data_IF_607250857459
#
_entry.id   IF_607250857459
#
_cell.length_a   1.000
_cell.length_b   1.000
_cell.length_c   1.000
_cell.angle_alpha   90.00
_cell.angle_beta   90.00
_cell.angle_gamma   90.00
#
_symmetry.space_group_name_H-M   'P 1'
#
loop_
_entity.id
_entity.type
_entity.pdbx_description
1 polymer ?
#
# COMPACT_ATOMS: atom_id res chain seq x y z
N UNK A 1 -0.53 -4.33 -8.78
CA UNK A 1 -0.76 -4.91 -7.05
C UNK A 1 0.47 -6.02 -6.63
N UNK A 2 0.76 -7.12 -8.03
CA UNK A 2 1.69 -7.75 -7.92
C UNK A 2 3.27 -7.11 -6.87
N UNK A 3 3.72 -6.18 -7.47
CA UNK A 3 4.60 -5.36 -6.85
C UNK A 3 4.59 -4.68 -5.05
N UNK A 4 3.43 -4.57 -5.20
CA UNK A 4 2.98 -3.91 -3.59
C UNK A 4 3.22 -5.27 -3.29
N UNK A 5 2.34 -6.27 -3.25
CA UNK A 5 2.46 -7.30 -2.53
C UNK A 5 3.61 -7.65 -2.11
N UNK A 6 4.41 -8.02 -3.54
CA UNK A 6 5.63 -8.64 -2.73
C UNK A 6 6.44 -7.97 -1.58
N UNK A 7 5.91 -6.19 -1.82
CA UNK A 7 6.76 -5.87 -0.44
C UNK A 7 5.64 -5.40 0.72
N UNK A 8 4.02 -5.64 0.32
CA UNK A 8 3.43 -5.57 1.86
C UNK A 8 3.17 -7.02 2.66
N UNK A 9 3.72 -8.17 1.59
CA UNK A 9 3.40 -9.42 1.81
C UNK A 9 4.16 -10.65 1.83
N UNK A 10 5.31 -10.03 1.08
CA UNK A 10 6.38 -11.14 0.61
C UNK A 10 5.83 -12.16 -0.06
N UNK A 11 4.55 -12.09 -0.86
CA UNK A 11 3.91 -12.69 -2.35
C UNK A 11 3.32 -12.03 -3.06
N UNK A 12 3.80 -12.86 -4.52
CA UNK A 12 2.64 -12.13 -5.61
C UNK A 12 1.17 -12.27 -5.90
N UNK A 13 0.65 -13.55 -4.77
CA UNK A 13 -0.09 -13.96 -4.93
C UNK A 13 -1.35 -12.69 -3.70
N UNK A 14 -1.37 -11.36 -4.75
CA UNK A 14 -2.04 -10.64 -3.66
C UNK A 14 -3.66 -10.49 -3.21
N UNK A 15 -4.20 -11.31 -4.24
CA UNK A 15 -5.43 -12.02 -4.19
C UNK A 15 -6.18 -12.60 -3.21
N UNK A 16 -4.87 -13.36 -2.38
CA UNK A 16 -5.13 -14.35 -1.39
C UNK A 16 -5.24 -13.07 -0.21
N UNK A 17 -4.47 -11.61 -0.40
CA UNK A 17 -4.76 -10.71 0.85
C UNK A 17 -5.77 -10.16 1.00
N UNK A 18 -6.75 -10.19 0.53
CA UNK A 18 -8.27 -10.01 1.05
C UNK A 18 -8.67 -10.61 1.97
N UNK A 19 -8.49 -11.86 2.06
CA UNK A 19 -8.54 -12.07 3.81
C UNK A 19 -7.67 -11.99 5.02
N UNK A 20 -7.07 -11.45 4.15
CA UNK A 20 -5.59 -11.30 5.45
C UNK A 20 -5.74 -10.58 6.47
N UNK A 21 -5.57 -11.05 7.72
CA UNK A 21 -5.99 -10.20 9.06
C UNK A 21 -5.31 -10.41 10.26
N UNK A 22 -4.25 -9.36 11.02
CA UNK A 22 -3.88 -9.75 12.34
C UNK A 22 -3.90 -8.57 12.86
N UNK A 23 -3.60 -8.80 14.40
CA UNK A 23 -3.69 -7.99 15.25
C UNK A 23 -2.17 -7.55 15.91
N UNK A 24 -2.03 -6.60 16.35
CA UNK A 24 -1.03 -5.90 16.76
C UNK A 24 0.46 -6.94 15.82
N UNK A 25 0.36 -6.41 14.20
CA UNK A 25 1.46 -6.90 13.57
C UNK A 25 2.83 -6.59 13.76
N UNK A 26 2.84 -5.35 14.63
CA UNK A 26 4.24 -4.93 14.63
C UNK A 26 5.02 -5.54 15.62
N UNK A 27 4.04 -6.11 16.35
CA UNK A 27 4.51 -6.95 17.82
C UNK A 27 5.08 -5.72 18.34
N UNK A 28 5.01 -4.67 18.96
CA UNK A 28 5.03 -3.57 19.52
C UNK A 28 4.28 -2.58 19.92
N UNK A 29 3.80 -2.51 21.45
CA UNK A 29 2.84 -1.68 21.89
C UNK A 29 3.10 -0.72 21.34
N UNK A 30 4.23 0.29 21.28
CA UNK A 30 3.96 1.72 21.04
C UNK A 30 3.80 2.18 19.73
N UNK A 31 3.66 0.89 18.66
CA UNK A 31 3.23 0.83 17.36
C UNK A 31 2.56 0.28 16.98
N UNK A 32 1.43 -0.08 17.67
CA UNK A 32 0.44 -0.52 17.70
C UNK A 32 -1.01 -0.11 16.55
N UNK A 33 -1.23 -0.57 15.57
CA UNK A 33 -2.23 -0.12 15.05
C UNK A 33 -3.76 -0.86 15.07
N UNK A 34 -3.91 -1.59 16.41
CA UNK A 34 -5.03 -2.42 16.50
C UNK A 34 -4.81 -3.69 15.28
N UNK A 35 -5.55 -3.93 14.52
CA UNK A 35 -5.77 -4.52 13.25
C UNK A 35 -5.40 -4.50 12.14
N UNK A 36 -4.56 -4.91 11.19
CA UNK A 36 -4.76 -4.88 10.34
C UNK A 36 -4.95 -6.04 8.94
N UNK A 37 -5.32 -5.34 8.22
CA UNK A 37 -6.22 -6.41 7.20
C UNK A 37 -6.33 -5.82 5.65
N UNK A 38 -6.45 -6.94 4.87
CA UNK A 38 -6.93 -6.78 3.46
C UNK A 38 -5.63 -6.23 2.67
N UNK A 39 -5.80 -6.46 1.37
CA UNK A 39 -4.79 -5.92 0.12
C UNK A 39 -3.84 -5.01 0.57
N UNK A 40 -3.75 -3.88 1.38
CA UNK A 40 -2.81 -2.79 1.81
C UNK A 40 -2.47 -2.38 2.95
N UNK A 41 -2.60 -3.46 4.12
CA UNK A 41 -3.03 -3.02 5.08
C UNK A 41 -3.84 -1.97 5.98
N UNK A 42 -4.93 -2.36 5.56
CA UNK A 42 -5.83 -1.52 6.01
C UNK A 42 -5.97 -1.31 7.63
N UNK A 43 -5.73 -0.11 8.75
CA UNK A 43 -5.56 -0.63 9.83
C UNK A 43 -6.62 -0.50 10.87
N UNK A 44 -6.92 -0.54 11.82
CA UNK A 44 -8.57 -0.49 12.87
C UNK A 44 -7.77 1.20 13.53
N UNK A 45 -6.65 1.54 13.34
CA UNK A 45 -6.42 2.73 13.91
C UNK A 45 -6.30 3.85 13.24
N UNK A 46 -6.66 3.79 11.82
CA UNK A 46 -6.27 5.01 10.85
C UNK A 46 -7.45 5.17 9.72
N UNK A 47 -8.61 5.59 10.44
CA UNK A 47 -10.14 5.76 9.79
C UNK A 47 -10.15 4.68 8.51
N UNK A 48 -9.25 4.04 7.50
CA UNK A 48 -9.30 3.36 6.39
C UNK A 48 -10.18 1.74 6.72
N UNK A 49 -9.62 0.87 7.69
CA UNK A 49 -10.59 -0.15 8.28
C UNK A 49 -12.26 0.72 8.18
N UNK A 50 -12.30 1.32 8.65
CA UNK A 50 -13.29 1.69 8.83
C UNK A 50 -14.75 2.45 8.08
N UNK A 51 -13.68 2.92 7.27
CA UNK A 51 -14.28 3.64 5.81
C UNK A 51 -14.49 2.52 5.08
N UNK A 52 -13.23 1.43 4.80
CA UNK A 52 -13.33 0.37 3.88
C UNK A 52 -14.91 -0.85 4.40
N UNK A 53 -15.11 -1.21 5.53
CA UNK A 53 -16.28 -1.70 6.18
C UNK A 53 -17.51 -1.06 5.68
N UNK A 54 -17.79 0.47 6.04
CA UNK A 54 -18.55 1.54 5.64
C UNK A 54 -19.13 1.07 4.23
N UNK A 55 -18.01 1.16 3.41
CA UNK A 55 -18.10 0.94 1.93
C UNK A 55 -18.68 -0.23 1.97
N UNK A 56 -18.39 -1.36 2.22
CA UNK A 56 -19.06 -3.05 2.30
C UNK A 56 -19.75 -3.02 2.51
N UNK A 57 -20.91 -2.41 3.83
CA UNK A 57 -21.81 -2.16 4.30
C UNK A 57 -23.29 -1.23 3.22
N UNK A 58 -22.29 -0.41 2.81
CA UNK A 58 -23.43 -0.22 1.55
C UNK A 58 -23.39 -1.08 0.05
N UNK A 59 -22.51 -1.57 0.09
CA UNK A 59 -22.25 -2.36 -1.82
C UNK A 59 -22.96 -4.10 -1.71
N UNK A 60 -22.99 -4.05 0.21
CA UNK A 60 -24.03 -5.70 0.61
C UNK A 60 -24.67 -4.97 1.88
N UNK A 61 -25.43 -4.65 2.12
CA UNK A 61 -26.57 -4.06 3.22
C UNK A 61 -26.36 -5.21 4.28
N UNK A 62 -26.06 -4.98 5.53
CA UNK A 62 -26.65 -6.43 6.56
C UNK A 62 -25.47 -7.49 6.08
N UNK A 63 -24.52 -7.51 5.94
CA UNK A 63 -23.24 -8.39 5.96
C UNK A 63 -22.61 -8.65 6.92
N UNK A 64 -22.15 -9.73 6.93
CA UNK A 64 -21.24 -10.08 8.06
C UNK A 64 -20.00 -9.33 9.24
N UNK A 65 -19.88 -8.55 8.04
CA UNK A 65 -19.21 -7.05 9.18
C UNK A 65 -19.98 -5.94 9.72
N UNK A 66 -21.00 -6.11 9.13
CA UNK A 66 -21.78 -4.46 9.42
C UNK A 66 -21.69 -4.55 11.08
N UNK A 67 -22.12 -5.44 11.60
CA UNK A 67 -22.30 -5.52 13.10
C UNK A 67 -21.26 -4.71 13.93
N UNK A 68 -19.86 -4.79 13.30
CA UNK A 68 -18.33 -4.38 13.96
C UNK A 68 -18.43 -2.76 14.01
N UNK A 69 -19.32 -2.28 13.13
CA UNK A 69 -18.95 -0.66 12.61
C UNK A 69 -19.41 0.15 14.01
N UNK A 70 -20.28 -0.23 14.92
CA UNK A 70 -19.83 0.89 15.78
C UNK A 70 -18.96 0.65 17.13
N UNK A 71 -18.21 -0.55 16.70
CA UNK A 71 -16.98 -0.52 17.47
C UNK A 71 -15.55 -0.12 16.37
N UNK A 72 -15.95 -0.30 15.50
CA UNK A 72 -15.31 0.69 14.47
C UNK A 72 -14.54 1.75 14.77
N UNK A 73 -15.71 2.44 14.75
CA UNK A 73 -16.15 3.78 15.17
C UNK A 73 -15.21 4.53 16.17
N UNK A 74 -15.70 3.54 17.20
CA UNK A 74 -15.01 3.79 18.30
C UNK A 74 -13.69 3.64 18.63
N UNK A 75 -12.58 2.77 18.67
CA UNK A 75 -11.59 2.39 18.36
C UNK A 75 -11.05 3.38 17.43
N UNK A 76 -11.36 3.89 16.47
CA UNK A 76 -10.68 4.55 15.71
C UNK A 76 -9.97 5.74 16.25
N UNK A 77 -8.55 5.95 15.07
CA UNK A 77 -7.90 6.85 16.01
C UNK A 77 -6.88 6.06 17.27
N UNK A 78 -7.20 5.21 17.59
CA UNK A 78 -6.76 4.60 19.00
C UNK A 78 -6.17 3.22 18.61
N UNK A 79 -5.06 2.26 19.23
CA UNK A 79 -4.83 0.80 19.10
C UNK A 79 -5.52 0.02 19.24
N UNK A 80 -6.97 0.52 20.73
CA UNK A 80 -8.15 -0.42 20.99
C UNK A 80 -8.74 -1.41 20.39
N UNK A 81 -9.08 -2.87 20.27
CA UNK A 81 -9.84 -3.23 20.13
C UNK A 81 -11.11 -3.85 20.55
N UNK A 82 -11.47 -2.68 21.60
CA UNK A 82 -12.85 -2.88 22.25
C UNK A 82 -14.16 -2.95 22.01
N UNK A 83 -15.06 -4.07 21.65
CA UNK A 83 -16.02 -4.34 21.26
C UNK A 83 -16.21 -5.17 19.58
N UNK A 84 -14.34 -5.25 18.87
CA UNK A 84 -14.45 -6.12 18.00
C UNK A 84 -14.83 -7.60 18.41
N UNK A 85 -14.30 -8.03 19.47
CA UNK A 85 -14.08 -9.67 19.82
C UNK A 85 -13.05 -10.59 18.89
N UNK A 86 -13.63 -11.47 19.47
CA UNK A 86 -12.54 -12.87 18.68
C UNK A 86 -13.09 -12.74 17.10
N UNK A 87 -14.64 -12.79 17.64
CA UNK A 87 -15.01 -13.11 15.90
C UNK A 87 -14.97 -12.17 15.25
N UNK A 88 -14.05 -11.02 14.91
CA UNK A 88 -13.71 -10.24 14.24
C UNK A 88 -12.88 -10.53 12.92
N UNK A 89 -12.33 -11.53 13.34
CA UNK A 89 -11.04 -12.27 12.45
C UNK A 89 -11.44 -12.99 11.55
N UNK A 90 -12.48 -14.01 12.19
CA UNK A 90 -13.21 -15.08 11.92
C UNK A 90 -14.01 -14.17 10.38
N UNK A 91 -14.80 -13.49 11.06
CA UNK A 91 -15.79 -12.92 10.27
C UNK A 91 -15.24 -11.92 8.95
N UNK A 92 -14.27 -11.35 9.33
CA UNK A 92 -13.28 -10.82 8.44
C UNK A 92 -12.89 -12.10 7.10
N UNK A 93 -12.43 -13.30 7.71
CA UNK A 93 -12.19 -13.90 6.73
C UNK A 93 -13.53 -14.82 5.90
N UNK A 94 -14.23 -14.66 6.89
CA UNK A 94 -15.79 -15.14 5.68
C UNK A 94 -15.75 -14.14 5.04
N UNK A 95 -16.01 -12.80 5.12
CA UNK A 95 -16.57 -11.92 4.16
C UNK A 95 -15.62 -12.35 2.97
N UNK A 96 -13.96 -12.50 2.59
CA UNK A 96 -13.53 -12.75 1.65
C UNK A 96 -14.85 -13.85 0.19
N UNK A 97 -15.50 -14.72 0.94
CA UNK A 97 -16.52 -15.35 -0.05
C UNK A 97 -17.36 -14.36 -0.99
N UNK A 98 -17.58 -13.18 -0.17
CA UNK A 98 -18.70 -11.89 -1.30
C UNK A 98 -17.44 -10.93 -2.28
N UNK A 99 -17.75 -11.11 -3.22
CA UNK A 99 -17.32 -10.42 -4.30
C UNK A 99 -17.12 -8.62 -4.09
N UNK A 100 -18.55 -8.49 -3.19
CA UNK A 100 -18.82 -6.87 -2.90
C UNK A 100 -17.36 -6.68 -1.38
N UNK A 101 -16.92 -7.01 -0.91
CA UNK A 101 -16.15 -7.40 -0.17
C UNK A 101 -14.96 -6.65 -0.58
N UNK A 102 -14.54 -7.78 -1.63
CA UNK A 102 -13.33 -7.40 -2.48
C UNK A 102 -13.41 -6.30 -3.26
N UNK A 103 -14.53 -6.06 -3.85
CA UNK A 103 -15.31 -4.52 -4.43
C UNK A 103 -14.65 -3.42 -3.41
N UNK A 104 -15.41 -3.67 -2.00
CA UNK A 104 -14.84 -2.35 -1.73
C UNK A 104 -13.66 -2.41 -1.04
N UNK A 105 -12.61 -3.41 -0.53
CA UNK A 105 -10.68 -3.06 -0.36
C UNK A 105 -10.58 -2.72 -1.96
N UNK A 106 -10.95 -2.80 -3.54
CA UNK A 106 -10.54 -2.16 -3.67
C UNK A 106 -11.17 -0.47 -4.41
N UNK A 107 -12.13 -0.42 -4.39
CA UNK A 107 -12.41 0.67 -4.23
C UNK A 107 -11.71 1.83 -3.19
N UNK A 108 -11.62 1.60 -2.06
CA UNK A 108 -10.64 1.94 -0.86
C UNK A 108 -9.57 2.28 -1.37
N UNK A 109 -8.59 0.92 -1.75
CA UNK A 109 -7.39 1.55 -1.65
C UNK A 109 -7.26 1.98 -3.01
N UNK A 110 -8.04 2.29 -4.43
CA UNK A 110 -8.21 3.28 -5.06
C UNK A 110 -8.40 4.71 -4.78
N UNK A 111 -9.06 5.16 -3.58
CA UNK A 111 -9.56 6.28 -3.60
C UNK A 111 -8.52 6.81 -2.59
N UNK A 112 -8.24 5.95 -1.30
CA UNK A 112 -7.19 6.56 -0.63
C UNK A 112 -5.53 6.66 -0.92
N UNK A 113 -5.26 5.54 -1.63
CA UNK A 113 -4.02 5.52 -1.90
C UNK A 113 -3.43 5.39 -3.65
N UNK A 114 -4.13 4.76 -4.25
CA UNK A 114 -3.83 4.59 -5.88
C UNK A 114 -3.94 5.91 -6.60
N UNK A 115 -5.10 6.53 -6.91
CA UNK A 115 -5.81 7.27 -7.45
C UNK A 115 -5.04 8.79 -7.08
N UNK A 116 -5.34 8.86 -5.92
CA UNK A 116 -3.93 10.35 -5.49
C UNK A 116 -2.81 10.33 -6.08
N UNK A 117 -2.25 9.23 -5.73
CA UNK A 117 -0.60 8.82 -6.03
C UNK A 117 -0.51 8.90 -7.53
N UNK A 118 -1.08 8.19 -7.84
CA UNK A 118 -0.98 8.14 -9.96
C UNK A 118 -1.06 9.17 -10.60
N UNK A 119 -2.35 9.74 -10.25
CA UNK A 119 -2.79 11.32 -10.75
C UNK A 119 -1.79 12.30 -10.88
N UNK A 120 -0.88 12.21 -9.07
CA UNK A 120 -0.31 13.31 -9.01
C UNK A 120 1.24 12.81 -9.73
N UNK A 121 1.49 11.32 -9.97
CA UNK A 121 2.71 10.89 -10.61
C UNK A 121 2.54 11.41 -12.18
N UNK A 122 1.22 11.42 -12.55
CA UNK A 122 0.65 11.94 -14.54
C UNK A 122 1.33 13.06 -14.50
N UNK A 123 0.67 14.27 -13.51
CA UNK A 123 1.24 15.79 -13.46
C UNK A 123 2.25 15.97 -13.21
N UNK A 124 3.49 15.43 -12.80
CA UNK A 124 4.81 15.35 -13.01
C UNK A 124 5.31 14.61 -14.02
N UNK A 125 4.44 14.12 -14.86
CA UNK A 125 5.04 13.35 -16.36
C UNK A 125 6.08 12.41 -16.45
N UNK A 126 5.35 11.22 -15.21
CA UNK A 126 6.46 10.18 -15.02
C UNK A 126 5.15 8.61 -15.46
N UNK A 127 6.05 8.22 -15.86
CA UNK A 127 5.58 6.97 -16.21
C UNK A 127 5.25 5.87 -15.36
N UNK A 128 4.77 4.46 -16.04
CA UNK A 128 4.75 3.63 -14.55
C UNK A 128 5.35 3.47 -13.71
N UNK A 129 6.68 3.49 -14.10
CA UNK A 129 7.73 3.00 -12.56
C UNK A 129 7.60 4.55 -11.74
N UNK A 130 7.62 5.76 -12.23
CA UNK A 130 7.89 6.47 -11.07
C UNK A 130 5.76 6.76 -10.73
N UNK A 131 5.07 6.15 -11.21
CA UNK A 131 3.58 6.41 -10.85
C UNK A 131 3.47 5.07 -9.72
N UNK A 132 4.01 3.87 -10.19
CA UNK A 132 4.58 2.50 -8.94
C UNK A 132 5.24 3.39 -7.87
N UNK A 133 5.99 3.92 -7.63
CA UNK A 133 6.69 4.74 -6.91
C UNK A 133 5.96 5.03 -6.14
N UNK A 134 5.36 6.51 -6.55
CA UNK A 134 4.40 7.31 -5.69
C UNK A 134 3.32 6.32 -5.28
N UNK A 135 2.52 5.17 -5.48
CA UNK A 135 1.90 4.81 -4.89
C UNK A 135 2.52 3.72 -4.01
N UNK A 136 3.33 3.49 -4.17
CA UNK A 136 4.07 2.14 -2.93
C UNK A 136 4.73 3.12 -1.86
N UNK A 137 5.09 4.14 -2.58
CA UNK A 137 5.38 5.14 -1.29
C UNK A 137 4.39 5.74 -0.41
N UNK A 138 2.59 6.06 -1.30
CA UNK A 138 1.33 6.50 -0.44
C UNK A 138 1.04 5.22 0.31
N UNK A 139 1.15 4.00 -0.14
CA UNK A 139 0.68 2.63 0.72
C UNK A 139 1.09 2.96 1.98
N UNK A 140 2.77 2.59 1.73
CA UNK A 140 3.60 2.57 3.18
C UNK A 140 3.46 3.59 4.33
N UNK A 141 3.38 5.20 3.83
CA UNK A 141 3.84 6.22 4.43
C UNK A 141 2.01 6.70 4.68
N UNK A 142 0.62 6.74 3.91
CA UNK A 142 0.24 7.34 3.95
C UNK A 142 -0.20 8.40 2.84
N UNK A 143 0.71 8.75 2.58
CA UNK A 143 1.10 9.91 1.56
C UNK A 143 2.55 10.09 0.86
N UNK A 144 2.39 10.30 -0.77
CA UNK A 144 3.94 10.49 -1.45
C UNK A 144 4.21 11.90 -1.41
N UNK A 145 3.63 12.69 -0.66
CA UNK A 145 3.68 14.13 -0.96
C UNK A 145 5.14 14.93 -0.27
N UNK A 146 5.51 14.00 1.04
CA UNK A 146 6.57 14.95 1.71
C UNK A 146 8.02 14.19 1.03
N UNK A 147 8.14 13.01 0.80
CA UNK A 147 8.97 12.71 -0.28
C UNK A 147 9.45 13.15 -1.50
N UNK A 148 7.97 13.39 -2.51
CA UNK A 148 8.31 14.36 -3.28
C UNK A 148 8.80 15.92 -3.67
N UNK A 149 7.99 16.08 -2.28
CA UNK A 149 8.46 17.67 -2.48
C UNK A 149 9.94 17.92 -1.60
N UNK A 150 10.58 16.83 -1.48
CA UNK A 150 12.50 16.36 -0.57
C UNK A 150 12.92 16.14 -2.27
N UNK A 151 12.49 15.40 -3.10
CA UNK A 151 13.28 15.19 -4.50
C UNK A 151 12.96 16.35 -4.90
N UNK A 152 12.03 17.23 -5.47
CA UNK A 152 11.65 18.45 -6.27
C UNK A 152 13.13 19.24 -6.00
N UNK A 153 14.00 19.45 -4.53
CA UNK A 153 14.43 20.44 -4.15
C UNK A 153 15.75 19.88 -4.91
N UNK A 154 15.80 18.63 -5.08
CA UNK A 154 17.20 18.07 -6.29
C UNK A 154 16.76 18.05 -7.31
N UNK A 155 15.76 17.86 -8.01
CA UNK A 155 15.36 17.85 -9.50
C UNK A 155 13.91 18.01 -9.70
N UNK A 156 14.12 18.54 -11.27
CA UNK A 156 13.18 18.56 -11.75
C UNK A 156 12.28 17.59 -12.17
N UNK A 157 10.84 17.66 -12.23
CA UNK A 157 10.43 16.61 -12.81
C UNK A 157 10.44 16.67 -14.50
N UNK A 158 9.96 15.75 -15.38
CA UNK A 158 9.75 15.86 -16.37
C UNK A 158 8.41 16.83 -16.85
N UNK A 159 7.30 17.06 -16.28
CA UNK A 159 6.76 17.64 -16.46
C UNK A 159 7.08 19.42 -16.60
N UNK A 160 8.01 19.58 -15.07
CA UNK A 160 9.25 20.53 -15.70
C UNK A 160 10.20 21.07 -16.08
N UNK A 161 10.45 20.20 -17.24
CA UNK A 161 11.39 19.79 -18.37
C UNK A 161 12.51 19.27 -17.51
N UNK A 162 12.46 18.32 -16.58
CA UNK A 162 13.91 17.73 -15.90
C UNK A 162 13.67 16.25 -16.50
N UNK A 163 15.15 15.44 -16.64
CA UNK A 163 15.00 14.02 -16.71
C UNK A 163 14.06 12.93 -15.79
N UNK A 164 13.59 12.38 -16.11
CA UNK A 164 12.65 11.51 -15.89
C UNK A 164 13.75 10.17 -15.02
N UNK A 165 14.75 9.67 -15.01
CA UNK A 165 15.65 9.02 -14.15
C UNK A 165 16.06 9.74 -13.32
N UNK A 166 16.46 11.21 -13.65
CA UNK A 166 17.45 12.07 -12.28
C UNK A 166 16.65 12.40 -11.23
N UNK A 167 15.44 12.54 -11.69
CA UNK A 167 14.34 12.74 -10.73
C UNK A 167 13.89 11.54 -9.93
N UNK A 168 13.83 10.47 -10.54
CA UNK A 168 12.86 9.10 -9.58
C UNK A 168 13.84 8.96 -8.83
N UNK A 169 15.77 8.75 -9.08
CA UNK A 169 16.80 8.60 -8.20
C UNK A 169 16.72 9.61 -6.93
N UNK A 170 16.38 10.81 -7.18
CA UNK A 170 15.98 11.79 -6.39
C UNK A 170 14.70 11.28 -5.27
N UNK A 171 14.19 10.82 -5.38
CA UNK A 171 12.36 10.40 -4.87
C UNK A 171 12.75 9.17 -4.29
N UNK A 172 13.81 8.50 -4.94
CA UNK A 172 13.81 7.25 -4.13
C UNK A 172 15.06 7.29 -2.89
N UNK A 173 16.19 8.42 -3.37
CA UNK A 173 16.72 8.70 -1.81
C UNK A 173 16.25 9.28 -1.07
N UNK A 174 15.36 9.74 -1.31
CA UNK A 174 14.09 11.09 -0.47
C UNK A 174 13.28 10.14 0.17
N UNK A 175 12.85 8.79 -0.28
CA UNK A 175 12.24 7.70 0.51
C UNK A 175 13.05 6.95 1.35
N UNK A 176 13.98 6.41 1.13
CA UNK A 176 14.91 5.74 1.63
C UNK A 176 15.09 6.90 3.07
N UNK A 177 15.94 7.93 2.81
CA UNK A 177 15.86 8.92 3.90
C UNK A 177 14.50 8.87 5.28
N UNK A 178 13.10 8.74 4.29
CA UNK A 178 11.89 8.95 5.41
C UNK A 178 11.67 7.41 5.87
N UNK A 179 12.14 6.00 5.49
CA UNK A 179 12.03 5.06 5.60
C UNK A 179 13.21 4.76 6.84
N UNK A 180 14.02 5.41 6.82
CA UNK A 180 15.51 5.16 7.92
C UNK A 180 14.75 6.20 9.21
N UNK A 181 13.76 6.41 8.97
CA UNK A 181 13.36 7.72 10.08
C UNK A 181 11.86 6.69 11.25
N UNK A 182 11.23 6.04 10.36
CA UNK A 182 10.49 5.09 10.77
C UNK A 182 11.29 3.87 11.44
N UNK A 183 10.76 3.62 12.78
CA UNK A 183 11.88 1.96 13.32
C UNK A 183 11.42 0.79 12.60
N UNK A 184 10.04 0.84 12.29
CA UNK A 184 9.60 -0.49 11.74
C UNK A 184 10.37 -0.55 10.11
N UNK A 185 10.50 0.38 9.36
CA UNK A 185 10.92 0.74 7.98
C UNK A 185 12.46 0.34 7.71
N UNK A 186 13.23 0.01 8.54
CA UNK A 186 14.79 0.34 8.33
C UNK A 186 15.08 -0.60 7.01
N UNK A 187 14.46 -1.47 6.51
CA UNK A 187 14.90 -2.36 5.56
C UNK A 187 14.40 -1.79 4.66
N UNK A 188 15.22 -1.16 3.43
CA UNK A 188 15.25 -0.48 2.18
C UNK A 188 14.70 -1.09 0.86
N UNK A 189 15.53 -2.65 1.55
CA UNK A 189 15.18 -3.50 -0.16
C UNK A 189 14.19 -3.14 -1.33
N UNK A 190 12.70 -2.68 -0.83
CA UNK A 190 11.50 -2.56 -1.93
C UNK A 190 12.10 -1.38 -2.32
N UNK A 191 13.24 -0.04 -1.97
CA UNK A 191 13.67 0.44 -2.92
C UNK A 191 14.97 0.15 -3.63
N UNK A 192 16.14 -0.39 -2.86
CA UNK A 192 17.55 -0.83 -3.35
C UNK A 192 17.10 -2.13 -4.46
N UNK A 193 16.17 -3.10 -3.76
CA UNK A 193 16.50 -4.38 -4.79
C UNK A 193 15.15 -4.47 -5.61
N UNK A 194 14.38 -3.10 -5.77
CA UNK A 194 13.18 -3.82 -6.35
C UNK A 194 13.29 -2.23 -7.42
N UNK A 195 12.78 -0.84 -6.71
CA UNK A 195 12.81 0.12 -7.41
C UNK A 195 13.79 0.65 -8.33
N UNK A 196 15.38 0.49 -7.76
CA UNK A 196 16.20 0.72 -8.02
C UNK A 196 16.56 0.14 -9.54
N UNK A 197 16.24 -1.31 -9.41
CA UNK A 197 16.53 -2.35 -10.46
C UNK A 197 15.96 -1.47 -11.49
N UNK A 198 14.54 -1.62 -11.48
CA UNK A 198 14.20 -1.30 -13.08
C UNK A 198 14.60 0.02 -13.59
N UNK A 199 14.84 0.77 -12.22
CA UNK A 199 15.82 2.24 -13.40
C UNK A 199 17.14 2.35 -13.66
N UNK A 200 17.51 1.33 -12.79
CA UNK A 200 18.92 1.08 -13.65
C UNK A 200 18.75 0.33 -14.61
N UNK A 201 18.28 -0.30 -14.71
CA UNK A 201 17.90 -1.09 -16.53
C UNK A 201 16.64 -0.51 -17.46
N UNK A 202 16.68 0.45 -16.86
CA UNK A 202 15.96 1.76 -17.91
C UNK A 202 14.35 1.63 -18.11
N UNK A 203 13.64 0.57 -17.35
CA UNK A 203 12.52 -0.18 -17.25
C UNK A 203 11.38 0.65 -16.90
N UNK A 204 11.34 2.10 -17.55
CA UNK A 204 10.50 3.25 -16.89
C UNK A 204 8.70 2.63 -17.05
N UNK A 205 8.15 1.97 -18.37
CA UNK A 205 7.06 1.32 -18.49
C UNK A 205 6.58 0.08 -17.58
N UNK A 206 7.57 -0.05 -16.61
CA UNK A 206 7.95 -1.61 -15.72
C UNK A 206 7.16 -2.49 -17.16
N UNK A 207 7.58 -2.66 -17.94
CA UNK A 207 7.56 -4.12 -19.41
C UNK A 207 8.28 -5.40 -18.80
N UNK A 208 7.12 -6.46 -18.32
CA UNK A 208 7.63 -7.48 -18.48
C UNK A 208 8.76 -8.42 -19.04
N UNK A 209 9.45 -9.66 -18.54
CA UNK A 209 9.33 -9.77 -17.12
C UNK A 209 10.04 -8.76 -16.12
N UNK A 210 9.62 -8.85 -15.45
CA UNK A 210 10.23 -7.63 -14.03
C UNK A 210 11.08 -9.06 -13.19
N UNK A 211 12.32 -9.32 -13.08
CA UNK A 211 12.63 -9.45 -11.52
C UNK A 211 13.49 -8.51 -11.03
N UNK A 212 13.51 -8.49 -9.47
CA UNK A 212 13.18 -8.11 -8.12
C UNK A 212 13.62 -8.84 -7.14
N UNK A 213 14.11 -7.89 -6.00
CA UNK A 213 14.57 -8.80 -4.63
C UNK A 213 13.67 -8.30 -3.54
N UNK A 214 12.71 -8.53 -2.45
CA UNK A 214 12.40 -7.47 -1.65
C UNK A 214 12.62 -8.58 -0.02
N UNK A 215 12.98 -7.90 0.88
CA UNK A 215 12.98 -8.86 2.12
C UNK A 215 14.00 -10.04 1.85
N UNK A 216 15.18 -9.95 1.32
CA UNK A 216 15.52 -11.26 0.50
C UNK A 216 15.02 -12.14 -0.04
N UNK A 217 14.05 -11.74 -0.66
CA UNK A 217 13.18 -13.34 -1.46
C UNK A 217 13.55 -12.53 -2.53
N UNK A 218 13.23 -13.71 -3.67
CA UNK A 218 13.53 -13.20 -5.26
C UNK A 218 11.98 -13.28 -5.82
N UNK A 219 11.79 -12.62 -6.93
CA UNK A 219 10.40 -12.43 -7.10
C UNK A 219 10.79 -12.19 -9.17
N UNK A 220 9.69 -12.81 -9.97
CA UNK A 220 9.64 -12.79 -10.65
C UNK A 220 8.15 -12.56 -11.54
N UNK A 221 7.92 -11.16 -11.97
CA UNK A 221 6.43 -11.31 -13.07
C UNK A 221 6.82 -11.55 -14.04
N UNK A 222 6.03 -12.43 -15.19
CA UNK A 222 5.88 -12.61 -16.41
C UNK A 222 4.84 -12.24 -17.02
N UNK A 223 5.20 -12.01 -18.11
CA UNK A 223 4.11 -11.37 -19.09
C UNK A 223 2.77 -11.82 -18.99
N UNK A 224 1.86 -11.87 -18.91
CA UNK A 224 0.16 -11.91 -18.41
C UNK A 224 0.19 -12.10 -20.30
N UNK A 225 0.19 -13.59 -20.14
CA UNK A 225 -0.52 -13.99 -21.55
C UNK A 225 -1.60 -13.19 -22.15
N UNK A 226 -2.03 -12.86 -23.24
CA UNK A 226 -3.68 -12.26 -23.49
C UNK A 226 -4.10 -13.40 -24.19
#
# INVERSE_FOLDING_TARGET
MELVSAAENSSLDWKAQYAYIEYNVEHNEGENRGYTAGIVGFTSKTDDMLEMVTLYDQLAPHNVLTKYLPALQKVDGTSSTDGLGKDFERDWKLADGDPKFREAQDQERDRTYFNPAVTLAQADGLHELGQFAYYDAAVMHGTCRRIRKAAMRKAKTPAQGGDEVTYLNAFLDARVVEMKREEAHDDVSRVETEQRVFLRDGNLTLDPPLRFKTYGDSYTIEAHGN
#
